data_IF_705621597028
#
_entry.id   IF_705621597028
#
_cell.length_a   1.000
_cell.length_b   1.000
_cell.length_c   1.000
_cell.angle_alpha   90.00
_cell.angle_beta   90.00
_cell.angle_gamma   90.00
#
_symmetry.space_group_name_H-M   'P 1'
#
loop_
_entity.id
_entity.type
_entity.pdbx_description
1 polymer ?
#
# COMPACT_ATOMS: atom_id res chain seq x y z
N UNK A 1 2.30 -34.30 4.81
CA UNK A 1 1.57 -33.14 5.63
C UNK A 1 2.38 -31.85 5.30
N UNK A 2 1.06 -30.55 5.04
CA UNK A 2 1.86 -29.65 4.09
C UNK A 2 2.28 -29.09 6.05
N UNK A 3 3.59 -28.16 5.94
CA UNK A 3 4.39 -27.74 6.98
C UNK A 3 3.32 -26.50 7.47
N UNK A 4 2.74 -26.48 8.53
CA UNK A 4 2.00 -25.21 8.73
C UNK A 4 2.35 -24.07 8.29
N UNK A 5 1.42 -22.90 7.80
CA UNK A 5 1.85 -21.81 7.62
C UNK A 5 2.28 -21.27 8.78
N UNK A 6 3.84 -21.17 8.62
CA UNK A 6 4.67 -19.72 10.02
C UNK A 6 4.68 -18.72 9.51
N UNK A 7 3.53 -17.77 10.08
CA UNK A 7 3.31 -16.49 9.41
C UNK A 7 4.61 -16.01 10.60
N UNK A 8 5.25 -15.05 10.24
CA UNK A 8 6.00 -14.32 11.21
C UNK A 8 5.45 -12.82 11.66
N UNK A 9 4.64 -12.46 12.52
CA UNK A 9 3.91 -10.92 12.32
C UNK A 9 4.74 -10.16 12.67
N UNK A 10 6.04 -9.92 13.22
CA UNK A 10 7.04 -9.03 13.51
C UNK A 10 7.71 -8.26 11.54
N UNK A 11 7.94 -9.83 11.48
CA UNK A 11 8.34 -9.79 10.03
C UNK A 11 7.21 -8.84 8.66
N UNK A 12 6.28 -9.35 8.70
CA UNK A 12 5.09 -9.05 8.16
C UNK A 12 5.11 -7.50 8.54
N UNK A 13 4.99 -7.14 9.57
CA UNK A 13 4.42 -5.21 9.88
C UNK A 13 5.85 -4.54 9.55
N UNK A 14 7.63 -5.19 9.57
CA UNK A 14 8.58 -4.59 8.78
C UNK A 14 8.42 -4.02 7.02
N UNK A 15 7.46 -5.53 6.78
CA UNK A 15 7.30 -5.61 5.13
C UNK A 15 6.41 -4.32 4.78
N UNK A 16 5.09 -4.50 5.52
CA UNK A 16 3.75 -3.26 4.97
C UNK A 16 4.17 -1.75 5.23
N UNK A 17 5.11 -1.73 6.79
CA UNK A 17 5.40 -0.72 6.53
C UNK A 17 6.71 -0.11 6.12
N UNK A 18 7.33 -0.48 5.07
CA UNK A 18 8.59 -0.39 4.01
C UNK A 18 7.74 -0.06 2.95
N UNK A 19 7.03 -1.23 2.43
CA UNK A 19 6.03 -0.69 1.62
C UNK A 19 5.39 0.65 1.46
N UNK A 20 4.38 0.80 2.57
CA UNK A 20 4.17 2.16 2.96
C UNK A 20 4.75 3.18 2.86
N UNK A 21 6.06 3.10 3.27
CA UNK A 21 7.03 4.18 2.83
C UNK A 21 7.44 4.32 1.45
N UNK A 22 7.25 3.94 0.50
CA UNK A 22 6.98 3.46 -0.85
C UNK A 22 5.75 4.81 -1.52
N UNK A 23 4.93 5.00 -0.52
CA UNK A 23 3.99 5.70 -1.17
C UNK A 23 3.85 6.61 -0.97
N UNK A 24 4.09 7.19 0.63
CA UNK A 24 3.98 8.63 1.11
C UNK A 24 5.16 8.20 2.44
N UNK A 25 6.15 9.00 2.71
CA UNK A 25 6.89 9.44 4.01
C UNK A 25 6.69 10.40 4.64
N UNK A 26 5.21 10.91 4.83
CA UNK A 26 4.73 12.28 5.11
C UNK A 26 5.91 13.45 5.94
N UNK A 27 6.75 13.49 4.94
CA UNK A 27 7.59 14.78 4.51
C UNK A 27 7.53 15.16 3.59
N UNK A 28 8.04 14.85 2.25
CA UNK A 28 7.74 15.34 1.04
C UNK A 28 8.97 15.04 0.39
N UNK A 29 9.72 14.67 0.99
CA UNK A 29 11.26 14.40 0.92
C UNK A 29 11.84 13.45 0.45
N UNK A 30 11.95 12.51 -0.52
CA UNK A 30 12.30 11.02 -0.90
C UNK A 30 11.62 10.28 -2.09
N UNK A 31 11.86 9.14 -2.52
CA UNK A 31 11.86 9.05 -3.91
C UNK A 31 10.36 7.94 -3.64
N UNK A 32 9.49 8.83 -3.19
CA UNK A 32 7.74 7.95 -2.88
C UNK A 32 6.67 8.63 -4.27
N UNK A 33 5.60 7.69 -4.34
CA UNK A 33 4.59 8.18 -5.09
C UNK A 33 4.31 9.62 -4.75
N UNK A 34 3.83 9.79 -3.66
CA UNK A 34 3.66 11.19 -3.56
C UNK A 34 4.51 12.51 -4.18
N UNK A 35 6.12 11.86 -3.94
CA UNK A 35 6.85 13.02 -4.57
C UNK A 35 6.85 13.23 -6.27
N UNK A 36 6.48 11.66 -6.48
CA UNK A 36 6.36 11.77 -8.08
C UNK A 36 5.88 12.14 -8.68
N UNK A 37 4.19 12.28 -7.85
CA UNK A 37 3.17 12.62 -8.49
C UNK A 37 2.86 14.59 -8.38
N UNK A 38 4.01 14.78 -6.98
CA UNK A 38 4.32 16.18 -7.18
C UNK A 38 5.11 16.83 -8.56
N UNK A 39 6.53 15.96 -8.66
CA UNK A 39 7.02 16.38 -9.82
C UNK A 39 6.54 16.43 -11.37
N UNK A 40 5.12 14.83 -11.30
CA UNK A 40 4.85 14.96 -12.30
C UNK A 40 3.93 16.80 -12.83
N UNK A 41 2.80 16.93 -12.10
CA UNK A 41 2.23 17.78 -11.55
C UNK A 41 3.24 19.39 -12.18
N UNK A 42 4.30 19.62 -11.20
CA UNK A 42 5.33 20.75 -11.49
C UNK A 42 6.21 20.71 -12.80
N UNK A 43 6.09 19.55 -13.41
CA UNK A 43 6.92 19.60 -15.13
C UNK A 43 5.72 19.44 -16.25
N UNK A 44 4.82 19.46 -15.54
CA UNK A 44 3.51 19.17 -16.68
C UNK A 44 3.29 21.26 -16.72
N UNK A 45 2.92 21.38 -15.13
CA UNK A 45 2.96 22.60 -15.42
C UNK A 45 4.18 23.86 -16.35
N UNK A 46 4.93 23.42 -16.10
CA UNK A 46 6.76 24.24 -16.82
C UNK A 46 6.82 24.01 -17.91
N UNK A 47 6.44 22.36 -18.78
CA UNK A 47 6.06 22.14 -20.11
C UNK A 47 5.16 23.43 -20.61
N UNK A 48 3.49 23.12 -20.23
CA UNK A 48 2.87 24.19 -20.68
C UNK A 48 2.81 25.29 -20.92
N UNK A 49 3.86 25.98 -19.75
CA UNK A 49 4.21 27.29 -19.40
C UNK A 49 5.33 27.57 -20.52
N UNK A 50 6.54 26.87 -21.22
CA UNK A 50 7.23 27.06 -21.85
C UNK A 50 6.96 26.76 -23.46
N UNK A 51 5.78 26.09 -23.57
CA UNK A 51 5.40 25.40 -24.67
C UNK A 51 4.81 26.61 -25.69
N UNK A 52 4.02 27.62 -24.82
CA UNK A 52 3.16 28.73 -25.19
C UNK A 52 2.33 28.56 -26.25
N UNK A 53 1.75 27.46 -26.09
CA UNK A 53 1.19 27.06 -27.05
C UNK A 53 -0.01 26.40 -26.63
N UNK A 54 -1.37 27.37 -27.61
CA UNK A 54 -2.89 26.63 -26.81
C UNK A 54 -3.20 25.47 -26.99
N UNK A 55 -2.98 24.70 -28.23
CA UNK A 55 -3.02 22.99 -28.70
C UNK A 55 -2.32 22.37 -27.63
N UNK A 56 -1.02 22.75 -27.37
CA UNK A 56 0.04 21.56 -26.59
C UNK A 56 -0.46 21.80 -25.35
N UNK A 57 -0.76 23.04 -24.97
CA UNK A 57 -1.73 23.18 -23.36
C UNK A 57 -2.80 22.13 -23.21
N UNK A 58 -3.57 22.32 -24.10
CA UNK A 58 -4.65 21.15 -24.42
C UNK A 58 -4.33 19.63 -24.16
N UNK A 59 -3.59 19.40 -25.04
CA UNK A 59 -2.99 18.26 -25.32
C UNK A 59 -2.37 17.33 -23.91
N UNK A 60 -1.87 18.29 -23.17
CA UNK A 60 -0.81 18.40 -22.06
C UNK A 60 -2.54 18.30 -20.69
N UNK A 61 -3.27 18.91 -20.88
CA UNK A 61 -4.20 18.49 -19.28
C UNK A 61 -5.08 17.67 -20.04
N UNK A 62 -5.69 17.21 -21.30
CA UNK A 62 -6.10 15.92 -21.80
C UNK A 62 -4.86 14.50 -21.44
N UNK A 63 -3.85 14.52 -21.35
CA UNK A 63 -2.88 14.25 -20.64
C UNK A 63 -3.24 13.71 -19.24
N UNK A 64 -2.94 14.89 -18.33
CA UNK A 64 -3.24 14.67 -17.10
C UNK A 64 -4.49 14.13 -16.86
N UNK A 65 -5.71 14.41 -17.35
CA UNK A 65 -6.99 13.72 -17.32
C UNK A 65 -6.89 12.29 -17.07
N UNK A 66 -6.32 11.85 -18.38
CA UNK A 66 -5.83 10.40 -19.07
C UNK A 66 -5.35 10.04 -17.56
N UNK A 67 -4.32 10.07 -17.29
CA UNK A 67 -3.62 9.20 -16.56
C UNK A 67 -3.80 9.58 -15.07
N UNK A 68 -4.70 10.74 -14.33
CA UNK A 68 -4.81 10.80 -13.18
C UNK A 68 -5.46 9.76 -12.38
N UNK A 69 -6.43 8.92 -12.61
CA UNK A 69 -7.21 7.99 -12.10
C UNK A 69 -6.07 6.38 -12.00
N UNK A 70 -5.02 6.34 -12.68
CA UNK A 70 -4.43 5.60 -12.80
C UNK A 70 -3.09 5.59 -11.67
N UNK A 71 -2.62 7.03 -12.10
CA UNK A 71 -1.86 7.16 -10.49
C UNK A 71 -2.67 7.32 -9.52
N UNK A 72 -3.99 7.58 -9.16
CA UNK A 72 -4.24 7.79 -7.76
C UNK A 72 -4.87 6.04 -7.19
N UNK A 73 -4.78 5.40 -8.64
CA UNK A 73 -5.37 4.09 -8.58
C UNK A 73 -4.03 2.92 -7.87
N UNK A 74 -2.47 3.82 -8.25
CA UNK A 74 -1.49 3.06 -7.68
C UNK A 74 -1.48 3.51 -6.18
N UNK A 75 -1.80 4.53 -5.40
CA UNK A 75 -1.67 4.10 -3.98
C UNK A 75 -3.08 3.93 -3.53
N UNK A 76 -4.17 3.70 -3.60
CA UNK A 76 -5.24 2.88 -3.12
C UNK A 76 -4.87 1.59 -3.32
N UNK A 77 -4.42 0.83 -4.43
CA UNK A 77 -4.08 -0.78 -4.43
C UNK A 77 -3.24 -1.01 -3.45
N UNK A 78 -1.72 -0.20 -3.48
CA UNK A 78 -0.94 -0.53 -2.20
C UNK A 78 -1.61 -0.64 -0.83
N UNK A 79 -2.54 0.30 -0.84
CA UNK A 79 -3.51 0.73 0.77
C UNK A 79 -3.79 -0.49 0.71
N UNK A 80 -4.49 -1.14 -0.46
CA UNK A 80 -5.09 -2.29 0.18
C UNK A 80 -4.38 -3.36 0.62
N UNK A 81 -3.48 -3.68 -0.79
CA UNK A 81 -2.70 -4.76 -0.05
C UNK A 81 -2.04 -4.92 1.10
N UNK A 82 -1.79 -4.09 2.12
CA UNK A 82 -1.33 -3.55 3.31
C UNK A 82 -2.16 -3.97 3.73
N UNK A 83 -3.15 -3.01 3.75
CA UNK A 83 -4.43 -3.94 4.53
C UNK A 83 -4.91 -5.30 4.61
N UNK A 84 -5.02 -5.89 3.41
CA UNK A 84 -5.05 -7.27 3.44
C UNK A 84 -3.90 -8.20 4.19
N UNK A 85 -2.80 -7.68 3.93
CA UNK A 85 -1.48 -8.44 4.71
C UNK A 85 -1.72 -8.21 6.24
N UNK A 86 -2.09 -7.18 6.48
CA UNK A 86 -2.63 -7.24 7.88
C UNK A 86 -3.59 -7.82 8.63
N UNK A 87 -4.91 -7.84 7.90
CA UNK A 87 -5.87 -8.71 8.14
C UNK A 87 -5.69 -9.91 8.17
N UNK A 88 -5.21 -10.60 7.53
CA UNK A 88 -4.40 -11.63 7.06
C UNK A 88 -3.67 -12.31 8.22
N UNK A 89 -2.55 -11.83 8.83
CA UNK A 89 -2.13 -11.58 10.28
C UNK A 89 -2.71 -11.67 11.50
N UNK A 90 -3.45 -10.86 10.93
CA UNK A 90 -4.77 -10.89 12.80
C UNK A 90 -5.31 -12.00 12.74
N UNK A 91 -6.25 -12.51 11.13
CA UNK A 91 -6.91 -13.52 11.07
C UNK A 91 -5.85 -14.95 11.87
N UNK A 92 -4.67 -15.03 11.58
CA UNK A 92 -3.79 -16.05 11.60
C UNK A 92 -3.11 -15.88 13.36
N UNK A 93 -3.01 -14.76 13.51
CA UNK A 93 -3.02 -14.56 15.46
C UNK A 93 -4.10 -15.10 15.80
N UNK A 94 -5.10 -14.66 15.86
CA UNK A 94 -6.76 -15.49 16.66
C UNK A 94 -6.69 -16.95 16.22
N UNK A 95 -6.72 -17.59 15.50
CA UNK A 95 -7.08 -18.66 14.73
C UNK A 95 -6.05 -19.87 16.10
N UNK A 96 -4.54 -18.90 15.99
CA UNK A 96 -3.85 -19.66 16.90
C UNK A 96 -4.17 -19.44 18.51
N UNK A 97 -4.74 -18.65 18.61
CA UNK A 97 -5.60 -18.13 20.16
C UNK A 97 -6.64 -19.25 20.46
N UNK A 98 -7.41 -19.12 19.55
CA UNK A 98 -9.01 -20.28 19.55
C UNK A 98 -7.92 -21.42 19.68
N UNK A 99 -7.38 -22.60 18.78
CA UNK A 99 -6.67 -23.84 19.22
C UNK A 99 -6.13 -24.09 20.23
N UNK A 100 -5.44 -22.88 20.82
CA UNK A 100 -4.75 -23.00 22.26
C UNK A 100 -5.73 -22.88 23.42
N UNK A 101 -6.96 -22.05 23.54
CA UNK A 101 -7.80 -22.45 24.17
C UNK A 101 -8.78 -23.11 24.12
N UNK A 102 -9.16 -24.09 22.63
CA UNK A 102 -10.30 -25.12 22.93
C UNK A 102 -9.28 -26.27 23.18
N UNK A 103 -7.87 -26.38 23.12
CA UNK A 103 -7.00 -27.07 23.59
C UNK A 103 -6.60 -27.64 25.28
N UNK A 104 -6.73 -26.23 25.89
CA UNK A 104 -6.67 -25.93 26.95
C UNK A 104 -8.25 -26.78 27.84
N UNK A 105 -9.17 -26.13 27.22
CA UNK A 105 -10.94 -27.03 27.49
C UNK A 105 -10.65 -28.42 27.48
N UNK A 106 -10.15 -29.06 26.36
CA UNK A 106 -10.40 -30.86 26.52
C UNK A 106 -9.24 -31.35 26.98
N UNK A 107 -8.55 -30.28 27.28
CA UNK A 107 -7.24 -31.01 28.86
C UNK A 107 -7.83 -30.95 29.81
N UNK A 108 -8.94 -29.68 30.28
CA UNK A 108 -9.76 -29.80 31.47
C UNK A 108 -10.47 -30.85 31.73
N UNK A 109 -11.36 -30.73 30.34
CA UNK A 109 -12.62 -32.08 30.54
C UNK A 109 -12.01 -33.29 30.43
N UNK A 110 -10.62 -33.82 30.50
CA UNK A 110 -10.10 -35.04 30.26
C UNK A 110 -9.48 -35.46 31.92
N UNK A 111 -9.86 -34.51 32.68
CA UNK A 111 -9.35 -34.76 34.42
C UNK A 111 -10.71 -35.11 35.11
#
# INVERSE_FOLDING_TARGET
MAKGWDIDPPGVKSVVTKVAGHVTDGHGGGETLEHHLKDFGDHLENAGNSAASAPIGTALKEFVEHYTPTLKGMATKTGSCIKGAVDATKAYIQGDLEMAAEAQKKAVEAQ
#
